data_IF_528602029616
#
_entry.id   IF_528602029616
#
_cell.length_a   1.000
_cell.length_b   1.000
_cell.length_c   1.000
_cell.angle_alpha   90.00
_cell.angle_beta   90.00
_cell.angle_gamma   90.00
#
_symmetry.space_group_name_H-M   'P 1'
#
loop_
_entity.id
_entity.type
_entity.pdbx_description
1 polymer ?
#
# COMPACT_ATOMS: atom_id res chain seq x y z
N UNK A 1 18.54 -31.36 24.89
CA UNK A 1 19.02 -30.43 24.19
C UNK A 1 18.52 -30.13 22.71
N UNK A 2 18.20 -30.57 21.88
CA UNK A 2 17.52 -30.14 20.70
C UNK A 2 16.44 -29.41 20.40
N UNK A 3 15.77 -29.61 21.92
CA UNK A 3 14.34 -28.33 21.53
C UNK A 3 14.60 -27.84 22.80
N UNK A 4 15.52 -27.02 23.29
CA UNK A 4 16.21 -26.27 24.05
C UNK A 4 16.97 -25.48 22.67
N UNK A 5 17.92 -25.80 21.90
CA UNK A 5 18.15 -25.00 20.95
C UNK A 5 17.22 -24.12 20.11
N UNK A 6 16.18 -25.16 19.59
CA UNK A 6 14.80 -24.58 18.69
C UNK A 6 14.21 -23.34 19.32
N UNK A 7 14.27 -23.25 20.48
CA UNK A 7 13.52 -22.48 21.32
C UNK A 7 14.05 -21.19 21.41
N UNK A 8 15.69 -22.00 21.92
CA UNK A 8 16.50 -20.24 21.69
C UNK A 8 16.84 -19.88 20.15
N UNK A 9 16.66 -20.36 19.36
CA UNK A 9 17.13 -19.84 17.51
C UNK A 9 15.08 -18.98 17.29
N UNK A 10 14.52 -19.80 18.07
CA UNK A 10 13.19 -18.60 18.11
C UNK A 10 13.11 -17.18 18.55
N UNK A 11 13.73 -17.70 19.67
CA UNK A 11 13.87 -16.48 20.54
C UNK A 11 14.57 -15.31 20.10
N UNK A 12 16.14 -15.71 19.17
CA UNK A 12 16.70 -15.02 18.57
C UNK A 12 16.18 -14.37 16.85
N UNK A 13 15.53 -15.37 16.21
CA UNK A 13 14.42 -14.45 15.37
C UNK A 13 13.48 -13.97 16.24
N UNK A 14 13.01 -14.19 16.84
CA UNK A 14 11.48 -13.16 17.40
C UNK A 14 12.47 -11.42 18.22
N UNK A 15 14.22 -11.78 18.57
CA UNK A 15 14.58 -10.38 19.13
C UNK A 15 14.93 -9.64 17.51
N UNK A 16 15.26 -10.30 16.62
CA UNK A 16 16.72 -9.77 15.44
C UNK A 16 14.93 -8.71 15.05
N UNK A 17 13.84 -9.20 14.64
CA UNK A 17 12.13 -9.01 14.17
C UNK A 17 11.79 -7.70 14.99
N UNK A 18 11.66 -7.82 16.42
CA UNK A 18 10.90 -6.88 16.86
C UNK A 18 12.33 -5.56 16.94
N UNK A 19 13.71 -6.06 16.87
CA UNK A 19 14.98 -4.92 16.82
C UNK A 19 14.68 -4.04 15.52
N UNK A 20 14.53 -5.16 14.06
CA UNK A 20 14.31 -4.45 12.95
C UNK A 20 13.08 -3.72 13.02
N UNK A 21 11.76 -3.95 13.64
CA UNK A 21 11.00 -3.42 13.92
C UNK A 21 10.57 -2.41 14.45
N UNK A 22 11.14 -1.96 15.61
CA UNK A 22 11.97 -1.14 16.45
C UNK A 22 12.40 0.45 15.59
N UNK A 23 13.68 -0.26 14.91
CA UNK A 23 14.50 0.64 13.46
C UNK A 23 13.29 0.96 12.17
N UNK A 24 12.77 0.33 11.89
CA UNK A 24 12.10 0.54 10.56
C UNK A 24 10.62 1.39 11.39
N UNK A 25 9.96 1.10 12.66
CA UNK A 25 8.88 1.95 13.03
C UNK A 25 9.20 3.76 13.56
N UNK A 26 10.82 3.68 13.56
CA UNK A 26 11.39 5.03 14.00
C UNK A 26 11.54 5.98 12.52
N UNK A 27 12.00 4.94 11.26
CA UNK A 27 12.12 5.97 10.10
C UNK A 27 10.98 5.91 9.54
N UNK A 28 9.85 5.34 10.00
CA UNK A 28 8.24 5.60 9.33
C UNK A 28 7.54 6.73 9.92
N UNK A 29 8.06 6.73 11.72
CA UNK A 29 7.19 8.14 12.09
C UNK A 29 7.97 9.11 11.45
N UNK A 30 9.27 9.39 11.34
CA UNK A 30 9.73 10.01 10.36
C UNK A 30 9.62 10.53 9.20
N UNK A 31 8.99 9.53 8.40
CA UNK A 31 9.19 10.18 7.10
C UNK A 31 7.45 10.13 7.28
N UNK A 32 6.58 10.05 8.16
CA UNK A 32 5.06 10.23 8.25
C UNK A 32 4.95 11.48 8.85
N UNK A 33 6.08 11.89 9.96
CA UNK A 33 6.05 13.24 10.02
C UNK A 33 6.34 14.40 8.96
N UNK A 34 7.06 13.90 8.01
CA UNK A 34 7.49 15.15 7.48
C UNK A 34 5.91 15.51 6.07
N UNK A 35 4.71 14.81 5.85
CA UNK A 35 3.98 14.98 5.33
C UNK A 35 2.80 16.20 6.67
N UNK A 36 2.93 15.14 7.56
CA UNK A 36 1.95 16.29 8.61
C UNK A 36 2.79 17.77 9.02
N UNK A 37 3.79 17.67 8.29
CA UNK A 37 4.31 18.96 8.74
C UNK A 37 4.47 20.06 7.48
N UNK A 38 4.33 19.45 6.73
CA UNK A 38 3.77 20.12 5.47
C UNK A 38 2.04 20.61 5.51
N UNK A 39 1.51 19.76 5.41
CA UNK A 39 0.13 19.95 5.85
C UNK A 39 -0.15 21.07 6.64
N UNK A 40 0.96 20.91 8.15
CA UNK A 40 0.44 21.85 8.98
C UNK A 40 0.98 23.49 8.20
N UNK A 41 2.08 23.38 7.74
CA UNK A 41 2.59 24.54 7.44
C UNK A 41 1.69 25.15 6.15
N UNK A 42 1.24 24.38 5.01
CA UNK A 42 0.32 24.79 4.49
C UNK A 42 -1.22 25.26 4.59
N UNK A 43 -1.62 24.77 5.80
CA UNK A 43 -3.20 25.15 6.67
C UNK A 43 -2.44 26.57 7.31
N UNK A 44 -0.91 26.34 7.54
CA UNK A 44 -0.67 28.08 8.87
C UNK A 44 -0.40 29.52 7.49
N UNK A 45 0.26 28.85 6.36
CA UNK A 45 0.10 30.04 5.40
C UNK A 45 -1.52 30.37 4.82
N UNK A 46 -2.76 29.39 4.78
CA UNK A 46 -3.69 29.90 4.18
C UNK A 46 -4.94 30.23 5.25
N UNK A 47 -4.52 30.37 6.52
CA UNK A 47 -4.96 31.10 7.39
C UNK A 47 -4.53 32.39 7.73
N UNK A 48 -3.22 32.67 7.02
CA UNK A 48 -2.06 33.76 7.67
C UNK A 48 -2.38 35.35 6.70
N UNK A 49 -2.87 34.36 5.27
CA UNK A 49 -2.88 35.00 4.12
C UNK A 49 -4.25 34.99 3.62
N UNK A 50 -5.34 34.34 4.08
CA UNK A 50 -6.87 34.32 3.91
C UNK A 50 -7.17 35.11 2.87
N UNK A 51 -7.26 36.64 3.05
CA UNK A 51 -7.63 37.84 2.65
C UNK A 51 -6.68 38.61 1.81
N UNK A 52 -5.36 38.43 2.10
CA UNK A 52 -4.52 38.94 1.02
C UNK A 52 -4.01 38.00 -0.18
N UNK A 53 -3.99 36.60 -0.18
CA UNK A 53 -3.53 35.75 -1.04
C UNK A 53 -4.42 35.74 -2.70
N UNK A 54 -3.90 35.51 -3.58
CA UNK A 54 -4.77 35.35 -4.85
C UNK A 54 -4.87 34.30 -4.63
N UNK A 55 -6.18 33.60 -5.31
CA UNK A 55 -6.80 32.77 -5.36
C UNK A 55 -5.90 31.28 -5.98
N UNK A 56 -5.04 31.56 -6.77
CA UNK A 56 -4.21 30.73 -7.38
C UNK A 56 -3.28 30.26 -6.39
N UNK A 57 -2.38 31.26 -5.41
CA UNK A 57 -2.19 30.83 -4.25
C UNK A 57 -2.51 29.65 -3.34
N UNK A 58 -3.78 30.36 -2.33
CA UNK A 58 -4.60 29.34 -2.16
C UNK A 58 -5.36 28.33 -2.51
N UNK A 59 -5.56 27.82 -3.87
CA UNK A 59 -5.31 27.19 -4.82
C UNK A 59 -4.24 26.12 -4.58
N UNK A 60 -3.07 26.34 -4.57
CA UNK A 60 -1.70 25.57 -4.58
C UNK A 60 -1.59 25.31 -3.07
N UNK A 61 -2.05 25.49 -2.24
CA UNK A 61 -1.62 25.31 -0.83
C UNK A 61 -3.06 24.10 -0.66
N UNK A 62 -4.30 24.60 -0.79
CA UNK A 62 -4.96 23.55 -1.08
C UNK A 62 -4.54 22.21 -1.56
N UNK A 63 -3.94 22.39 -2.94
CA UNK A 63 -3.32 21.26 -3.86
C UNK A 63 -2.21 20.55 -3.30
N UNK A 64 -1.45 21.20 -2.65
CA UNK A 64 0.20 20.83 -1.86
C UNK A 64 -0.95 19.95 -0.32
N UNK A 65 -1.95 20.32 0.46
CA UNK A 65 -2.74 19.81 1.83
C UNK A 65 -2.99 18.17 1.18
N UNK A 66 -3.65 18.17 -0.38
CA UNK A 66 -4.16 17.30 -0.93
C UNK A 66 -3.14 15.86 -0.90
N UNK A 67 -2.00 16.48 -1.81
CA UNK A 67 -0.85 15.43 -2.12
C UNK A 67 -0.43 15.03 -0.74
N UNK A 68 0.22 15.91 0.44
CA UNK A 68 0.82 15.55 1.30
C UNK A 68 -0.19 14.22 2.44
N UNK A 69 -1.44 14.55 1.69
CA UNK A 69 -2.38 13.44 2.55
C UNK A 69 -2.18 12.26 2.15
N UNK A 70 -2.22 12.31 0.64
CA UNK A 70 -1.83 10.90 -0.13
C UNK A 70 -0.98 10.39 0.24
N UNK A 71 0.34 10.95 0.34
CA UNK A 71 1.47 10.33 1.09
C UNK A 71 1.40 10.20 1.97
N UNK A 72 1.08 10.79 2.83
CA UNK A 72 0.66 10.26 4.54
C UNK A 72 0.13 8.69 4.11
N UNK A 73 -1.11 8.54 3.46
CA UNK A 73 -1.74 7.47 3.72
C UNK A 73 -0.94 6.23 2.80
N UNK A 74 0.15 6.77 1.83
CA UNK A 74 0.92 5.58 1.43
C UNK A 74 1.76 4.94 2.07
N UNK A 75 2.37 5.91 3.05
CA UNK A 75 3.29 5.53 4.43
C UNK A 75 2.60 4.24 4.99
N UNK A 76 1.18 4.53 5.56
CA UNK A 76 0.83 4.00 6.34
C UNK A 76 0.16 2.99 6.09
N UNK A 77 -0.11 2.49 4.62
CA UNK A 77 -0.53 1.25 3.83
C UNK A 77 0.92 0.39 3.76
N UNK A 78 1.97 1.08 3.49
CA UNK A 78 3.37 0.40 3.38
C UNK A 78 3.49 -0.42 4.70
N UNK A 79 3.52 0.62 5.73
CA UNK A 79 3.83 -0.19 7.45
C UNK A 79 2.56 -0.80 7.65
N UNK A 80 0.91 -0.85 7.28
CA UNK A 80 0.34 -2.29 7.49
C UNK A 80 0.83 -3.53 6.70
N UNK A 81 1.24 -3.70 5.41
CA UNK A 81 1.47 -4.34 4.36
C UNK A 81 2.92 -4.68 4.86
N UNK A 82 3.52 -4.42 5.51
CA UNK A 82 5.03 -4.74 6.58
C UNK A 82 4.64 -5.85 7.69
N UNK A 83 3.48 -5.01 8.37
CA UNK A 83 2.77 -5.79 9.91
C UNK A 83 2.32 -6.75 9.41
N UNK A 84 1.32 -6.56 8.29
CA UNK A 84 0.60 -7.80 7.87
C UNK A 84 1.27 -8.79 7.53
N UNK A 85 1.64 -9.87 8.28
CA UNK A 85 2.44 -11.12 7.48
C UNK A 85 1.02 -12.09 7.34
N UNK A 86 0.49 -12.01 6.42
CA UNK A 86 -0.69 -12.81 5.40
C UNK A 86 0.47 -13.95 5.44
N UNK A 87 -0.31 -14.69 6.25
CA UNK A 87 0.13 -16.56 6.05
C UNK A 87 0.04 -16.91 4.48
N UNK A 88 1.76 -16.68 3.84
CA UNK A 88 2.00 -16.98 2.18
C UNK A 88 1.18 -18.42 2.21
N UNK A 89 0.18 -18.70 1.90
CA UNK A 89 -0.57 -19.63 1.90
C UNK A 89 -0.77 -19.80 -0.16
N UNK A 90 0.08 -20.73 -0.23
CA UNK A 90 -0.45 -21.07 -1.29
C UNK A 90 -1.63 -22.30 -1.53
N UNK A 91 -2.81 -22.00 -2.73
CA UNK A 91 -3.60 -22.60 -2.61
C UNK A 91 -3.45 -22.82 -4.43
N UNK A 92 -4.49 -23.80 -4.54
CA UNK A 92 -4.46 -24.34 -5.55
C UNK A 92 -5.75 -23.54 -6.51
N UNK A 93 -4.94 -22.58 -7.40
CA UNK A 93 -5.95 -21.41 -8.08
C UNK A 93 -6.19 -21.86 -9.49
N UNK A 94 -7.41 -21.72 -10.04
CA UNK A 94 -7.38 -21.57 -11.89
C UNK A 94 -7.12 -20.20 -12.10
N UNK A 95 -5.92 -20.50 -13.26
CA UNK A 95 -5.80 -19.14 -13.90
C UNK A 95 -6.90 -18.43 -14.24
N UNK A 96 -7.39 -18.89 -15.00
CA UNK A 96 -9.26 -18.37 -15.84
C UNK A 96 -9.90 -17.48 -14.75
N UNK A 97 -9.95 -18.39 -13.75
CA UNK A 97 -10.66 -17.26 -12.88
C UNK A 97 -10.17 -15.72 -12.23
N UNK A 98 -8.50 -16.13 -11.64
CA UNK A 98 -7.71 -14.96 -11.68
C UNK A 98 -7.85 -13.34 -13.07
N UNK A 99 -7.95 -14.50 -13.90
CA UNK A 99 -7.81 -13.34 -15.23
C UNK A 99 -9.53 -12.37 -15.44
N UNK A 100 -10.10 -13.36 -15.34
CA UNK A 100 -11.33 -13.27 -15.27
C UNK A 100 -11.76 -11.82 -14.19
N UNK A 101 -11.18 -11.97 -12.83
CA UNK A 101 -11.31 -11.39 -11.40
C UNK A 101 -10.91 -10.00 -12.16
N UNK A 102 -9.85 -9.61 -12.82
CA UNK A 102 -8.78 -8.87 -13.31
C UNK A 102 -9.21 -8.05 -14.54
N UNK A 103 -9.74 -9.05 -15.36
CA UNK A 103 -10.49 -8.34 -16.81
C UNK A 103 -11.19 -7.44 -16.33
N UNK A 104 -12.22 -7.74 -15.05
CA UNK A 104 -13.08 -6.40 -14.90
C UNK A 104 -12.27 -4.95 -14.38
N UNK A 105 -11.25 -5.05 -13.60
CA UNK A 105 -10.70 -3.31 -13.36
C UNK A 105 -9.84 -3.36 -14.56
N UNK A 106 -9.69 -3.94 -15.60
CA UNK A 106 -8.77 -3.31 -16.64
C UNK A 106 -9.64 -2.85 -17.82
N UNK A 107 -10.71 -3.38 -18.08
CA UNK A 107 -12.30 -3.02 -19.03
C UNK A 107 -12.63 -2.13 -18.82
N UNK A 108 -12.51 -1.29 -17.18
CA UNK A 108 -12.88 0.06 -16.96
C UNK A 108 -11.87 0.96 -17.65
N UNK A 109 -10.52 0.66 -17.34
CA UNK A 109 -9.46 1.37 -17.86
C UNK A 109 -9.32 1.43 -19.62
N UNK A 110 -9.82 0.14 -20.15
CA UNK A 110 -9.41 0.26 -21.67
C UNK A 110 -11.18 0.61 -22.61
N UNK A 111 -12.27 0.81 -21.57
CA UNK A 111 -13.07 2.06 -22.20
C UNK A 111 -12.62 2.81 -22.46
N UNK A 112 -11.99 3.79 -21.81
CA UNK A 112 -11.27 4.74 -22.45
C UNK A 112 -10.42 5.22 -23.59
N UNK A 113 -9.96 3.74 -23.83
CA UNK A 113 -8.76 3.68 -24.97
C UNK A 113 -9.29 3.00 -26.32
N UNK A 114 -10.47 3.00 -26.36
CA UNK A 114 -10.86 2.18 -27.51
C UNK A 114 -10.88 0.78 -27.47
N UNK A 115 -9.43 0.41 -26.66
CA UNK A 115 -8.74 -0.92 -26.89
C UNK A 115 -9.76 -2.13 -26.50
N UNK A 116 -9.38 -3.28 -26.86
CA UNK A 116 -9.65 -4.95 -26.48
C UNK A 116 -9.09 -5.52 -25.99
N UNK A 117 -9.14 -6.30 -24.85
CA UNK A 117 -8.39 -7.55 -24.24
C UNK A 117 -8.79 -8.85 -24.35
N UNK A 118 -7.93 -9.21 -25.73
CA UNK A 118 -8.58 -11.24 -25.84
C UNK A 118 -7.64 -11.77 -24.66
N UNK A 119 -8.02 -12.34 -24.07
CA UNK A 119 -7.50 -13.50 -22.96
C UNK A 119 -7.82 -15.19 -23.66
N UNK A 120 -6.29 -15.66 -23.94
CA UNK A 120 -6.47 -16.92 -24.60
C UNK A 120 -5.81 -17.60 -23.46
N UNK A 121 -6.60 -18.55 -22.24
CA UNK A 121 -5.29 -19.26 -21.51
C UNK A 121 -6.49 -20.55 -21.52
N UNK A 122 -5.45 -22.04 -21.35
CA UNK A 122 -6.59 -23.32 -21.55
C UNK A 122 -7.25 -23.57 -19.86
N UNK A 123 -8.59 -23.62 -20.04
CA UNK A 123 -9.28 -23.42 -18.90
C UNK A 123 -9.06 -24.19 -17.48
N UNK A 124 -8.28 -25.79 -17.98
CA UNK A 124 -7.80 -26.85 -16.99
C UNK A 124 -6.32 -25.88 -16.04
N UNK A 125 -6.03 -25.03 -16.52
CA UNK A 125 -4.95 -24.60 -16.24
C UNK A 125 -5.08 -24.21 -14.46
N UNK A 126 -4.11 -24.82 -13.65
CA UNK A 126 -3.91 -24.31 -12.39
C UNK A 126 -2.72 -24.46 -11.78
N UNK A 127 -2.20 -22.96 -11.10
CA UNK A 127 -1.21 -22.70 -10.41
C UNK A 127 -1.19 -22.75 -8.78
N UNK A 128 -0.27 -22.85 -8.02
CA UNK A 128 0.04 -22.80 -6.70
C UNK A 128 0.50 -21.62 -6.37
N UNK A 129 -0.05 -20.41 -6.24
CA UNK A 129 -0.26 -19.08 -5.77
C UNK A 129 -0.63 -18.94 -4.88
N UNK A 130 -0.69 -17.69 -3.57
CA UNK A 130 -1.27 -16.87 -3.13
C UNK A 130 -2.10 -15.83 -3.67
N UNK A 131 -3.02 -15.94 -3.23
CA UNK A 131 -4.68 -15.00 -3.77
C UNK A 131 -4.83 -13.85 -3.04
N UNK A 132 -3.73 -13.57 -2.21
CA UNK A 132 -4.22 -12.51 -1.18
C UNK A 132 -3.47 -11.03 -1.78
N UNK A 133 -2.77 -11.10 -3.01
CA UNK A 133 -2.25 -10.08 -3.75
C UNK A 133 -3.68 -9.05 -4.71
N UNK A 134 -4.04 -10.25 -5.14
CA UNK A 134 -5.37 -10.21 -6.14
C UNK A 134 -6.43 -9.10 -5.67
N UNK A 135 -6.83 -10.10 -4.03
CA UNK A 135 -8.11 -9.15 -3.36
C UNK A 135 -8.05 -7.86 -2.49
N UNK A 136 -6.83 -7.29 -2.73
CA UNK A 136 -6.30 -5.41 -2.45
C UNK A 136 -6.78 -4.86 -3.37
N UNK A 137 -6.91 -5.37 -4.07
CA UNK A 137 -7.37 -4.24 -5.59
C UNK A 137 -8.79 -4.26 -5.54
N UNK A 138 -9.67 -4.98 -4.96
CA UNK A 138 -11.18 -4.80 -4.82
C UNK A 138 -11.52 -4.04 -3.62
N UNK A 139 -10.97 -3.67 -2.95
CA UNK A 139 -11.04 -2.61 -1.61
C UNK A 139 -10.30 -1.47 -1.88
N UNK A 140 -10.60 -0.32 -2.85
CA UNK A 140 -10.36 1.13 -3.34
C UNK A 140 -10.97 1.54 -4.74
#
# INVERSE_FOLDING_TARGET
MLKELEVRRRRLLQSEKLASLGVLSAGIAHELNNPLSNISSSCQLLMEELEEAEPAQLQGWLRQIDSETERGRKIVRSMLDFGDQRLFRKQRLKLLDLIEETRIIIDNMLRQHRAHLSVNVPAELTLEADNSACSSSSSI
#
